data_IF_086892760302
#
_entry.id   IF_086892760302
#
_cell.length_a   1.000
_cell.length_b   1.000
_cell.length_c   1.000
_cell.angle_alpha   90.00
_cell.angle_beta   90.00
_cell.angle_gamma   90.00
#
_symmetry.space_group_name_H-M   'P 1'
#
loop_
_entity.id
_entity.type
_entity.pdbx_description
1 polymer ?
#
# COMPACT_ATOMS: atom_id res chain seq x y z
N UNK A 1 10.46 56.49 46.99
CA UNK A 1 9.85 56.63 46.07
C UNK A 1 9.31 54.67 45.21
N UNK A 2 10.55 54.10 45.25
CA UNK A 2 10.23 52.94 44.33
C UNK A 2 9.25 52.23 45.02
N UNK A 3 8.30 51.49 46.22
CA UNK A 3 7.32 51.03 46.34
C UNK A 3 6.09 51.75 45.85
N UNK A 4 5.60 52.72 45.24
CA UNK A 4 4.43 53.07 44.53
C UNK A 4 4.50 52.95 43.24
N UNK A 5 5.90 53.58 42.78
CA UNK A 5 6.45 52.33 41.10
C UNK A 5 5.86 51.16 40.73
N UNK A 6 6.39 50.35 42.12
CA UNK A 6 6.29 48.92 41.73
C UNK A 6 4.69 48.64 41.89
N UNK A 7 4.11 48.99 42.89
CA UNK A 7 2.98 48.86 42.86
C UNK A 7 1.69 49.01 41.40
N UNK A 8 1.88 50.05 40.86
CA UNK A 8 1.48 50.76 39.82
C UNK A 8 2.09 49.32 38.50
N UNK A 9 3.01 48.91 38.16
CA UNK A 9 3.52 47.92 37.41
C UNK A 9 3.01 46.91 37.82
N UNK A 10 3.05 46.20 39.08
CA UNK A 10 2.36 45.15 39.54
C UNK A 10 0.95 44.91 38.98
N UNK A 11 -0.21 45.85 38.98
CA UNK A 11 -1.47 46.16 39.04
C UNK A 11 -2.17 46.28 37.27
N UNK A 12 -0.66 46.90 36.66
CA UNK A 12 -0.85 46.96 35.33
C UNK A 12 -0.54 45.58 34.34
N UNK A 13 0.56 44.93 35.24
CA UNK A 13 0.88 43.24 34.17
C UNK A 13 -0.15 42.41 34.86
N UNK A 14 -1.14 42.78 35.96
CA UNK A 14 -2.33 41.96 36.49
C UNK A 14 -3.87 42.22 35.36
N UNK A 15 -4.06 43.34 35.46
CA UNK A 15 -4.90 43.73 34.37
C UNK A 15 -4.40 43.20 33.01
N UNK A 16 -3.03 43.32 32.26
CA UNK A 16 -3.00 42.84 30.95
C UNK A 16 -3.17 41.14 31.22
N UNK A 17 -2.71 40.72 32.59
CA UNK A 17 -3.03 38.83 32.39
C UNK A 17 -4.30 38.59 32.44
N UNK A 18 -5.20 39.65 33.59
CA UNK A 18 -6.90 39.81 33.14
C UNK A 18 -7.38 39.48 31.77
N UNK A 19 -7.05 40.64 31.31
CA UNK A 19 -7.67 41.19 29.60
C UNK A 19 -7.09 39.79 29.16
N UNK A 20 -6.01 38.81 29.24
CA UNK A 20 -5.78 37.72 28.28
C UNK A 20 -6.57 36.49 28.57
N UNK A 21 -6.51 36.89 30.13
CA UNK A 21 -7.59 35.42 30.35
C UNK A 21 -9.34 35.38 30.03
N UNK A 22 -9.84 36.75 30.03
CA UNK A 22 -10.82 36.64 29.68
C UNK A 22 -11.12 36.61 28.19
N UNK A 23 -10.17 36.62 27.33
CA UNK A 23 -10.13 36.52 26.01
C UNK A 23 -9.75 34.63 25.48
N UNK A 24 -9.09 33.91 26.54
CA UNK A 24 -8.63 32.85 26.42
C UNK A 24 -9.64 31.81 26.97
N UNK A 25 -11.18 32.46 27.58
CA UNK A 25 -12.43 31.35 27.96
C UNK A 25 -13.66 31.88 27.50
N UNK A 26 -13.66 32.82 26.46
CA UNK A 26 -14.98 32.93 25.59
C UNK A 26 -14.58 32.47 24.40
N UNK A 27 -13.84 32.70 23.47
CA UNK A 27 -13.45 31.91 22.17
C UNK A 27 -13.50 30.82 21.95
N UNK A 28 -14.43 30.04 20.73
CA UNK A 28 -15.36 29.06 21.08
C UNK A 28 -14.13 28.28 20.02
N UNK A 29 -13.76 27.13 20.04
CA UNK A 29 -12.67 26.19 19.95
C UNK A 29 -12.54 25.71 18.01
N UNK A 30 -11.65 26.64 17.14
CA UNK A 30 -11.32 26.16 15.78
C UNK A 30 -11.39 24.49 15.32
N UNK A 31 -12.57 23.76 15.39
CA UNK A 31 -12.30 22.54 14.80
C UNK A 31 -12.41 22.22 13.33
N UNK A 32 -11.31 21.55 12.61
CA UNK A 32 -11.05 21.37 11.25
C UNK A 32 -12.38 20.45 11.52
N UNK A 33 -13.26 20.86 10.54
CA UNK A 33 -14.43 19.71 10.41
C UNK A 33 -14.87 19.73 8.28
N UNK A 34 -14.64 18.93 7.26
CA UNK A 34 -15.19 18.88 6.17
C UNK A 34 -16.83 18.80 6.56
N UNK A 35 -16.87 19.54 6.01
CA UNK A 35 -18.68 19.90 6.26
C UNK A 35 -19.24 19.71 4.50
N UNK A 36 -19.95 18.31 5.01
CA UNK A 36 -20.34 17.49 3.59
C UNK A 36 -19.04 17.06 2.91
N UNK A 37 -18.53 16.06 3.24
CA UNK A 37 -17.72 15.04 3.19
C UNK A 37 -18.41 14.13 1.91
N UNK A 38 -17.18 13.87 0.51
CA UNK A 38 -18.05 13.09 -0.31
C UNK A 38 -17.75 11.72 0.10
N UNK A 39 -16.94 11.38 1.15
CA UNK A 39 -17.12 10.15 2.09
C UNK A 39 -16.90 10.33 3.40
N UNK A 40 -17.91 9.36 3.98
CA UNK A 40 -17.02 8.71 5.43
C UNK A 40 -17.27 7.67 5.67
N UNK A 41 -15.89 6.85 5.45
CA UNK A 41 -15.92 5.42 5.43
C UNK A 41 -15.16 4.86 6.74
N UNK A 42 -15.73 3.17 7.09
CA UNK A 42 -14.63 2.81 8.08
C UNK A 42 -14.22 1.23 7.39
N UNK A 43 -13.37 0.79 8.57
CA UNK A 43 -12.79 -0.55 7.46
C UNK A 43 -13.61 -1.41 7.24
N UNK A 44 -13.57 -2.07 6.10
CA UNK A 44 -14.97 -3.00 5.54
C UNK A 44 -15.36 -2.41 4.35
N UNK A 45 -15.90 -1.34 4.65
CA UNK A 45 -16.91 -0.29 3.71
C UNK A 45 -16.17 -0.33 2.46
N UNK A 46 -17.29 -0.58 1.17
CA UNK A 46 -17.49 -0.28 0.33
C UNK A 46 -18.10 0.76 -0.74
N UNK A 47 -17.07 1.68 -1.29
CA UNK A 47 -17.50 2.75 -1.64
C UNK A 47 -17.19 3.16 -3.60
N UNK A 48 -17.76 3.50 -3.95
CA UNK A 48 -17.32 3.54 -5.69
C UNK A 48 -17.26 4.85 -6.21
N UNK A 49 -16.31 4.96 -6.73
CA UNK A 49 -15.66 6.18 -7.66
C UNK A 49 -15.86 6.24 -8.92
N UNK A 50 -16.76 7.13 -9.49
CA UNK A 50 -16.70 7.11 -11.06
C UNK A 50 -16.85 5.70 -11.60
N UNK A 51 -18.07 4.61 -11.35
CA UNK A 51 -18.09 3.19 -11.69
C UNK A 51 -16.93 2.31 -10.94
N UNK A 52 -15.63 2.29 -11.17
CA UNK A 52 -15.01 1.62 -9.65
C UNK A 52 -15.26 1.30 -8.22
N UNK A 53 -15.86 0.43 -8.02
CA UNK A 53 -15.77 0.04 -6.05
C UNK A 53 -14.38 -0.30 -6.22
N UNK A 54 -14.48 0.71 -4.71
CA UNK A 54 -13.42 0.00 -3.83
C UNK A 54 -13.50 -0.19 -2.50
N UNK A 55 -13.15 -1.37 -1.80
CA UNK A 55 -13.07 -1.83 -0.37
C UNK A 55 -11.85 -1.05 0.87
N UNK A 56 -12.53 -0.35 1.72
CA UNK A 56 -11.41 0.04 2.61
C UNK A 56 -10.56 -1.11 3.19
N UNK A 57 -9.56 -1.73 3.10
CA UNK A 57 -9.33 -2.86 2.92
C UNK A 57 -8.26 -2.69 4.90
N UNK A 58 -7.91 -1.93 5.11
CA UNK A 58 -7.17 -1.38 6.46
C UNK A 58 -7.73 0.08 7.12
N UNK A 59 -7.72 0.10 8.33
CA UNK A 59 -7.90 1.61 8.89
C UNK A 59 -7.04 1.23 10.18
N UNK A 60 -5.95 1.94 9.98
CA UNK A 60 -5.04 1.80 11.66
C UNK A 60 -4.39 2.96 11.88
N UNK A 61 -4.53 2.94 13.60
CA UNK A 61 -3.59 4.17 14.24
C UNK A 61 -2.99 3.55 14.97
N UNK A 62 -1.21 4.09 14.83
CA UNK A 62 -0.41 3.32 15.58
C UNK A 62 0.37 4.77 16.27
N UNK A 63 0.85 4.04 17.70
CA UNK A 63 1.99 5.17 18.34
C UNK A 63 3.49 5.29 17.56
N UNK A 64 3.61 6.03 16.95
CA UNK A 64 4.90 6.20 16.52
C UNK A 64 5.45 7.69 17.27
N UNK A 65 6.91 7.53 17.62
CA UNK A 65 7.27 9.00 18.64
C UNK A 65 6.98 9.70 19.22
N UNK A 66 5.92 9.27 20.49
CA UNK A 66 4.95 9.57 21.32
C UNK A 66 3.49 10.54 20.37
N UNK A 67 3.37 9.57 18.93
CA UNK A 67 2.10 10.61 18.32
C UNK A 67 1.63 9.49 18.09
N UNK A 68 0.30 9.31 17.19
CA UNK A 68 -0.86 8.55 17.32
C UNK A 68 -0.68 8.86 15.21
N UNK A 69 0.27 8.06 14.93
CA UNK A 69 0.01 7.86 13.19
C UNK A 69 -1.27 7.25 12.34
N UNK A 70 -2.18 7.40 11.67
CA UNK A 70 -3.48 7.39 11.16
C UNK A 70 -2.83 6.94 9.50
N UNK A 71 -3.21 5.78 9.32
CA UNK A 71 -3.20 5.42 7.73
C UNK A 71 -4.39 4.52 7.37
N UNK A 72 -4.57 4.49 6.30
CA UNK A 72 -5.95 3.83 5.77
C UNK A 72 -5.26 2.82 4.52
N UNK A 73 -5.83 1.88 3.83
CA UNK A 73 -5.56 1.74 2.58
C UNK A 73 -6.93 1.12 1.88
N UNK A 74 -6.72 1.17 0.66
CA UNK A 74 -8.26 0.69 0.01
C UNK A 74 -7.97 -0.49 -1.50
N UNK A 75 -8.91 -1.31 -1.61
CA UNK A 75 -8.58 -1.93 -2.82
C UNK A 75 -10.00 -2.41 -3.29
N UNK A 76 -9.25 -2.89 -5.16
CA UNK A 76 -10.40 -2.66 -5.41
C UNK A 76 -9.73 -4.25 -6.68
N UNK A 77 -11.02 -4.63 -7.24
CA UNK A 77 -10.77 -6.11 -8.51
C UNK A 77 -10.69 -5.06 -9.73
N UNK A 78 -9.69 -5.25 -10.67
CA UNK A 78 -9.71 -5.26 -11.93
C UNK A 78 -9.96 -7.10 -12.42
N UNK A 79 -11.51 -7.07 -12.82
CA UNK A 79 -11.59 -8.05 -13.32
C UNK A 79 -11.23 -8.71 -14.44
N UNK A 80 -10.44 -7.66 -15.28
CA UNK A 80 -9.69 -8.40 -17.09
C UNK A 80 -8.63 -7.91 -16.67
N UNK A 81 -7.73 -8.16 -15.71
CA UNK A 81 -5.88 -7.34 -15.53
C UNK A 81 -5.51 -8.30 -16.38
N UNK A 82 -4.58 -7.79 -17.64
CA UNK A 82 -4.08 -8.57 -18.14
C UNK A 82 -2.64 -9.57 -17.62
N UNK A 83 -2.55 -10.96 -18.30
CA UNK A 83 -1.60 -11.64 -17.52
C UNK A 83 -0.77 -11.82 -18.57
N UNK A 84 0.65 -12.40 -18.75
CA UNK A 84 1.43 -13.04 -19.19
C UNK A 84 2.66 -13.77 -18.82
N UNK A 85 2.50 -15.37 -20.08
CA UNK A 85 3.49 -16.30 -18.94
C UNK A 85 4.46 -16.47 -20.50
N UNK A 86 5.59 -16.53 -20.30
CA UNK A 86 6.86 -16.93 -21.78
C UNK A 86 7.18 -18.55 -21.32
N UNK A 87 7.25 -19.44 -22.10
CA UNK A 87 7.47 -20.63 -22.59
C UNK A 87 8.61 -20.84 -23.02
N UNK A 88 9.93 -20.77 -22.67
CA UNK A 88 11.19 -21.16 -23.29
C UNK A 88 10.88 -22.22 -24.20
N UNK A 89 12.27 -22.28 -25.18
CA UNK A 89 12.35 -23.20 -26.57
C UNK A 89 12.94 -24.25 -25.28
N UNK A 90 12.60 -25.67 -25.83
CA UNK A 90 13.18 -26.98 -24.75
C UNK A 90 12.95 -27.15 -23.40
N UNK A 91 12.44 -25.92 -22.82
CA UNK A 91 11.78 -25.59 -21.29
C UNK A 91 10.37 -26.94 -20.88
N UNK A 92 10.83 -27.04 -19.78
CA UNK A 92 9.48 -27.93 -19.81
C UNK A 92 8.60 -27.34 -18.73
N UNK A 93 7.26 -27.51 -19.23
CA UNK A 93 6.39 -26.61 -18.26
C UNK A 93 5.55 -27.83 -17.88
N UNK A 94 4.26 -27.56 -16.62
CA UNK A 94 3.18 -28.20 -16.51
C UNK A 94 1.54 -27.84 -16.83
N UNK A 95 1.38 -28.83 -17.22
CA UNK A 95 0.50 -28.13 -18.34
C UNK A 95 -0.83 -29.33 -18.14
N UNK A 96 -2.28 -29.32 -17.40
CA UNK A 96 -2.95 -30.05 -17.32
C UNK A 96 -2.84 -31.10 -16.32
N UNK A 97 -1.72 -30.63 -15.29
CA UNK A 97 -0.97 -31.67 -14.21
C UNK A 97 0.10 -32.64 -15.10
N UNK A 98 0.15 -32.76 -15.98
CA UNK A 98 1.43 -33.47 -16.80
C UNK A 98 2.37 -32.44 -17.03
N UNK A 99 3.54 -33.10 -17.25
CA UNK A 99 5.00 -32.48 -17.62
C UNK A 99 4.86 -32.71 -19.63
N UNK A 100 5.18 -31.13 -19.69
CA UNK A 100 5.41 -31.06 -21.28
C UNK A 100 6.68 -30.26 -21.73
N UNK A 101 7.72 -30.94 -22.49
CA UNK A 101 8.43 -30.31 -23.51
C UNK A 101 7.90 -29.56 -23.95
N UNK A 102 8.21 -27.64 -24.21
CA UNK A 102 7.84 -26.72 -25.62
C UNK A 102 8.89 -27.23 -26.51
N UNK A 103 8.72 -27.18 -27.64
CA UNK A 103 9.78 -27.96 -29.07
C UNK A 103 8.96 -26.79 -30.18
N UNK A 104 9.81 -25.62 -30.50
CA UNK A 104 9.81 -24.38 -31.67
C UNK A 104 10.78 -25.15 -32.71
N UNK A 105 10.26 -25.06 -33.89
CA UNK A 105 11.11 -25.38 -35.05
C UNK A 105 12.10 -24.16 -34.93
N UNK A 106 13.15 -25.20 -35.51
CA UNK A 106 14.17 -24.26 -35.85
C UNK A 106 14.27 -23.67 -37.31
N UNK A 107 12.98 -22.18 -37.28
CA UNK A 107 12.97 -21.85 -38.60
C UNK A 107 13.14 -20.31 -38.29
N UNK A 108 13.26 -19.07 -38.87
CA UNK A 108 13.53 -17.70 -38.80
C UNK A 108 12.58 -16.95 -38.02
N UNK A 109 10.92 -17.30 -38.35
CA UNK A 109 9.83 -16.93 -38.33
C UNK A 109 8.61 -18.05 -38.01
N UNK A 110 9.20 -18.33 -36.78
CA UNK A 110 7.95 -19.33 -36.41
C UNK A 110 6.80 -19.10 -36.29
N UNK A 111 5.73 -19.76 -36.55
CA UNK A 111 4.12 -19.61 -36.41
C UNK A 111 3.54 -20.30 -35.50
N UNK A 112 4.23 -21.65 -35.06
CA UNK A 112 3.99 -22.77 -34.42
C UNK A 112 4.75 -23.14 -33.45
N UNK A 113 4.43 -23.63 -32.23
CA UNK A 113 5.27 -24.83 -31.77
C UNK A 113 4.26 -26.07 -30.88
N UNK A 114 5.41 -26.98 -30.54
CA UNK A 114 4.47 -28.26 -29.78
C UNK A 114 5.09 -28.28 -28.41
N UNK A 115 3.59 -28.73 -27.62
CA UNK A 115 3.90 -29.47 -26.11
C UNK A 115 4.08 -30.89 -26.35
N UNK A 116 4.95 -31.91 -26.13
CA UNK A 116 5.48 -32.89 -26.05
C UNK A 116 5.36 -33.61 -24.73
N UNK A 117 4.62 -34.54 -24.26
CA UNK A 117 4.52 -35.07 -22.99
C UNK A 117 6.20 -35.34 -23.04
N UNK A 118 6.69 -35.53 -21.84
CA UNK A 118 7.70 -35.46 -20.74
C UNK A 118 7.45 -36.94 -20.34
N UNK A 119 8.10 -38.22 -20.14
CA UNK A 119 7.74 -39.31 -19.85
C UNK A 119 9.28 -39.59 -19.19
N UNK A 120 9.55 -39.78 -18.36
CA UNK A 120 10.91 -40.03 -17.64
C UNK A 120 11.46 -41.57 -17.69
N UNK A 121 12.12 -42.58 -17.88
CA UNK A 121 12.27 -43.27 -17.66
C UNK A 121 12.75 -43.39 -16.03
N UNK A 122 11.85 -45.02 -15.57
CA UNK A 122 12.44 -45.09 -13.93
C UNK A 122 14.06 -45.33 -13.85
N UNK A 123 13.95 -44.83 -12.45
CA UNK A 123 15.30 -45.17 -11.74
C UNK A 123 16.25 -46.18 -12.40
N UNK A 124 15.94 -47.74 -12.20
CA UNK A 124 16.19 -48.88 -12.81
C UNK A 124 17.12 -49.32 -13.99
N UNK A 125 16.47 -47.83 -15.02
CA UNK A 125 16.61 -48.20 -16.59
C UNK A 125 17.76 -47.45 -16.84
N UNK A 126 18.64 -48.60 -17.44
CA UNK A 126 20.44 -48.19 -17.46
C UNK A 126 20.14 -47.82 -18.91
N UNK A 127 20.67 -46.61 -19.42
CA UNK A 127 20.93 -45.57 -20.80
C UNK A 127 22.51 -45.57 -21.40
N UNK A 128 22.42 -45.94 -22.36
CA UNK A 128 24.16 -45.64 -22.88
C UNK A 128 23.71 -44.94 -24.00
N UNK A 129 24.87 -44.05 -24.68
CA UNK A 129 25.01 -43.53 -25.79
C UNK A 129 26.01 -44.27 -26.74
N UNK A 130 25.29 -44.35 -27.85
CA UNK A 130 25.94 -44.45 -28.67
C UNK A 130 25.66 -44.11 -30.21
N UNK A 131 26.89 -43.74 -30.94
CA UNK A 131 27.03 -42.96 -32.45
C UNK A 131 25.42 -41.49 -32.42
N UNK A 132 25.47 -41.14 -31.14
CA UNK A 132 25.01 -39.96 -31.11
C UNK A 132 23.63 -40.12 -30.27
N UNK A 133 22.79 -41.78 -30.45
CA UNK A 133 21.95 -42.34 -30.31
C UNK A 133 21.80 -42.71 -28.90
N UNK A 134 20.52 -42.60 -27.73
CA UNK A 134 20.25 -43.01 -26.86
C UNK A 134 19.72 -44.55 -26.78
N UNK A 135 20.46 -45.25 -25.99
CA UNK A 135 19.89 -46.75 -25.94
C UNK A 135 19.43 -46.97 -24.56
N UNK A 136 18.07 -47.63 -24.12
CA UNK A 136 18.19 -48.72 -23.04
C UNK A 136 18.92 -50.08 -23.14
N UNK A 137 19.19 -50.30 -22.08
CA UNK A 137 20.35 -51.55 -21.67
C UNK A 137 18.61 -52.85 -21.20
N UNK A 138 18.45 -53.36 -21.84
CA UNK A 138 17.54 -54.28 -21.23
C UNK A 138 18.15 -55.67 -21.39
N UNK A 139 18.17 -56.72 -20.33
CA UNK A 139 18.68 -57.79 -19.69
C UNK A 139 17.32 -58.91 -20.30
N UNK A 140 18.35 -59.59 -21.06
CA UNK A 140 17.30 -60.95 -21.44
C UNK A 140 17.11 -62.14 -20.77
N UNK A 141 16.23 -62.84 -20.82
CA UNK A 141 16.45 -63.89 -20.70
C UNK A 141 17.36 -65.28 -19.91
N UNK A 142 17.75 -65.24 -21.19
CA UNK A 142 18.99 -65.86 -21.58
C UNK A 142 20.82 -65.51 -21.36
N UNK A 143 20.75 -64.11 -20.28
CA UNK A 143 21.77 -63.77 -19.49
C UNK A 143 21.99 -62.78 -20.84
N UNK A 144 21.68 -62.42 -22.04
CA UNK A 144 22.08 -61.68 -22.67
C UNK A 144 21.81 -60.09 -22.72
N UNK A 145 22.34 -59.07 -23.60
CA UNK A 145 21.72 -57.79 -23.28
C UNK A 145 21.42 -57.20 -24.51
N UNK A 146 20.30 -56.87 -24.76
CA UNK A 146 19.92 -55.89 -25.81
C UNK A 146 19.94 -54.53 -25.84
N UNK A 147 20.34 -53.70 -26.72
CA UNK A 147 20.09 -52.35 -26.88
C UNK A 147 18.52 -52.08 -27.59
N UNK A 148 17.90 -51.29 -27.00
CA UNK A 148 16.57 -50.60 -27.53
C UNK A 148 16.81 -49.42 -27.87
N UNK A 149 16.25 -48.45 -28.85
CA UNK A 149 16.40 -46.89 -28.89
C UNK A 149 15.49 -46.57 -27.60
N UNK A 150 15.84 -45.15 -26.86
CA UNK A 150 15.25 -45.08 -25.81
C UNK A 150 13.76 -44.49 -25.98
N UNK A 151 13.64 -44.11 -27.74
CA UNK A 151 12.32 -43.63 -28.37
C UNK A 151 11.32 -44.82 -28.24
N UNK A 152 12.14 -45.83 -28.61
CA UNK A 152 11.25 -47.12 -29.08
C UNK A 152 11.20 -47.81 -27.65
N UNK A 153 11.81 -47.67 -26.55
CA UNK A 153 11.67 -47.87 -25.18
C UNK A 153 10.69 -47.61 -24.58
N UNK A 154 10.87 -46.08 -24.95
CA UNK A 154 9.65 -45.66 -23.89
C UNK A 154 8.16 -45.38 -24.67
N UNK A 155 8.19 -46.30 -26.10
CA UNK A 155 7.01 -46.36 -26.76
C UNK A 155 6.19 -47.44 -26.29
N UNK A 156 6.94 -48.18 -26.24
CA UNK A 156 6.70 -49.96 -25.80
C UNK A 156 6.16 -49.78 -24.06
N UNK A 157 6.92 -48.81 -23.09
CA UNK A 157 5.94 -48.72 -21.61
C UNK A 157 5.13 -47.89 -21.98
N UNK A 158 4.95 -46.86 -22.71
CA UNK A 158 4.20 -45.80 -22.40
C UNK A 158 3.03 -45.37 -23.85
N UNK A 159 3.38 -45.92 -24.56
CA UNK A 159 2.52 -45.75 -26.01
C UNK A 159 3.13 -44.58 -26.53
N UNK A 160 2.52 -43.88 -27.58
CA UNK A 160 2.97 -42.54 -28.24
C UNK A 160 2.45 -41.56 -27.29
N UNK A 161 3.85 -40.43 -27.54
CA UNK A 161 3.74 -39.28 -26.52
C UNK A 161 2.36 -38.41 -26.77
N UNK A 162 2.02 -37.91 -25.88
CA UNK A 162 0.61 -36.68 -25.79
C UNK A 162 1.60 -36.05 -26.91
N UNK A 163 1.09 -35.43 -27.89
CA UNK A 163 1.65 -33.89 -29.10
C UNK A 163 0.15 -32.87 -28.66
N UNK A 164 0.39 -31.80 -28.45
CA UNK A 164 -0.33 -30.46 -28.48
C UNK A 164 0.36 -29.21 -29.61
N UNK A 165 -0.09 -29.04 -30.68
CA UNK A 165 0.15 -27.85 -31.76
C UNK A 165 -0.38 -26.68 -30.84
N UNK A 166 0.20 -25.72 -30.95
CA UNK A 166 0.13 -23.96 -30.21
C UNK A 166 0.23 -23.22 -31.46
N UNK A 167 -0.22 -22.90 -31.56
CA UNK A 167 -0.44 -21.70 -33.02
C UNK A 167 -0.67 -20.50 -32.51
N UNK A 168 0.04 -19.12 -33.23
CA UNK A 168 -0.16 -18.14 -32.90
C UNK A 168 -1.80 -17.73 -32.93
N UNK A 169 -2.55 -16.61 -32.09
CA UNK A 169 -3.79 -16.54 -32.33
C UNK A 169 -4.74 -18.05 -31.56
N UNK A 170 -3.83 -18.94 -31.47
CA UNK A 170 -4.94 -20.04 -30.62
C UNK A 170 -5.14 -19.75 -28.81
N UNK A 171 -6.64 -20.44 -28.38
CA UNK A 171 -6.81 -20.35 -26.79
C UNK A 171 -6.82 -21.96 -26.25
N UNK A 172 -6.42 -22.09 -24.83
CA UNK A 172 -6.59 -23.11 -24.29
C UNK A 172 -6.71 -22.71 -22.86
N UNK A 173 -6.77 -23.38 -22.19
CA UNK A 173 -6.59 -23.59 -20.74
C UNK A 173 -5.40 -23.76 -20.34
N UNK A 174 -4.88 -22.66 -19.40
CA UNK A 174 -3.70 -22.71 -18.89
C UNK A 174 -3.76 -22.25 -17.06
N UNK A 175 -3.10 -22.93 -16.04
CA UNK A 175 -3.58 -22.11 -14.70
C UNK A 175 -5.28 -21.49 -14.70
N UNK A 176 -5.68 -22.64 -15.06
CA UNK A 176 -7.69 -22.45 -14.90
C UNK A 176 -7.86 -21.13 -15.76
N UNK A 177 -7.43 -20.75 -17.23
CA UNK A 177 -7.39 -19.57 -17.46
C UNK A 177 -7.73 -20.27 -18.69
N UNK A 178 -8.50 -19.22 -19.60
CA UNK A 178 -8.24 -19.16 -20.99
C UNK A 178 -7.14 -18.03 -21.27
N UNK A 179 -6.32 -18.74 -22.09
CA UNK A 179 -5.26 -18.61 -22.51
C UNK A 179 -4.91 -18.28 -24.05
N UNK A 180 -4.59 -17.47 -24.36
CA UNK A 180 -3.88 -17.17 -25.81
C UNK A 180 -2.69 -16.78 -26.32
N UNK A 181 -2.10 -17.92 -27.59
CA UNK A 181 -0.71 -17.47 -27.50
C UNK A 181 -0.49 -16.15 -28.48
N UNK A 182 0.05 -15.32 -27.69
CA UNK A 182 0.27 -14.07 -28.29
C UNK A 182 1.24 -14.45 -29.30
N UNK A 183 2.66 -14.71 -29.21
CA UNK A 183 3.39 -15.00 -30.14
C UNK A 183 4.51 -15.61 -29.81
N UNK A 184 5.15 -16.72 -31.17
CA UNK A 184 6.40 -17.53 -31.19
C UNK A 184 7.42 -17.13 -32.09
N UNK A 185 8.34 -16.81 -31.03
CA UNK A 185 9.60 -16.76 -31.34
C UNK A 185 10.91 -17.97 -31.59
N UNK A 186 11.66 -17.55 -32.07
CA UNK A 186 13.07 -19.37 -32.09
C UNK A 186 13.31 -19.69 -30.60
N UNK A 187 13.39 -18.77 -29.89
CA UNK A 187 13.49 -19.06 -28.62
C UNK A 187 12.14 -19.39 -27.39
N UNK A 188 10.88 -18.98 -27.69
CA UNK A 188 9.98 -18.79 -26.74
C UNK A 188 8.63 -18.87 -27.55
N UNK A 189 7.41 -19.16 -26.46
CA UNK A 189 6.03 -19.20 -26.90
C UNK A 189 5.77 -18.27 -25.87
N UNK A 190 5.46 -16.79 -26.08
CA UNK A 190 4.33 -15.93 -25.63
C UNK A 190 3.00 -16.45 -25.20
N UNK A 191 2.64 -16.11 -23.89
CA UNK A 191 1.22 -16.43 -24.09
C UNK A 191 0.59 -14.92 -23.21
N UNK A 192 -0.75 -15.08 -23.33
CA UNK A 192 -1.91 -13.80 -22.57
C UNK A 192 -3.22 -14.69 -22.10
N UNK A 193 -3.36 -13.68 -21.29
CA UNK A 193 -4.64 -13.99 -20.53
C UNK A 193 -5.07 -12.94 -19.54
N UNK A 194 -6.47 -12.54 -19.44
CA UNK A 194 -7.21 -12.13 -18.71
C UNK A 194 -7.46 -12.48 -17.37
N UNK A 195 -7.36 -12.12 -16.37
CA UNK A 195 -7.89 -12.82 -14.78
C UNK A 195 -8.03 -11.32 -13.66
N UNK A 196 -9.31 -11.88 -13.03
CA UNK A 196 -9.10 -10.59 -11.73
C UNK A 196 -7.79 -10.63 -11.09
N UNK A 197 -7.44 -9.37 -10.49
CA UNK A 197 -6.49 -8.65 -10.34
C UNK A 197 -6.91 -7.78 -9.09
N UNK A 198 -6.78 -8.31 -7.88
CA UNK A 198 -6.96 -7.22 -6.46
C UNK A 198 -5.95 -6.14 -6.51
N UNK A 199 -6.04 -5.14 -7.05
CA UNK A 199 -5.01 -3.92 -6.20
C UNK A 199 -5.14 -3.20 -4.97
N UNK A 200 -4.30 -2.74 -4.98
CA UNK A 200 -4.05 -2.12 -3.71
C UNK A 200 -3.51 -0.49 -3.51
N UNK A 201 -4.76 0.30 -2.89
CA UNK A 201 -4.13 1.66 -2.99
C UNK A 201 -3.90 2.25 -1.11
N UNK A 202 -3.28 3.47 -0.76
CA UNK A 202 -2.57 3.92 0.47
C UNK A 202 -3.06 5.20 0.05
N UNK A 203 -4.09 5.56 0.83
CA UNK A 203 -4.46 6.76 1.26
C UNK A 203 -2.76 7.66 1.89
N UNK A 204 -1.90 7.42 2.13
CA UNK A 204 -0.87 8.11 3.00
C UNK A 204 -1.48 7.99 4.36
N UNK A 205 0.00 8.26 5.45
CA UNK A 205 0.18 8.67 6.66
C UNK A 205 -0.26 10.15 7.35
N UNK A 206 -0.32 9.89 8.22
CA UNK A 206 -0.78 11.52 9.00
C UNK A 206 -0.38 11.23 10.28
N UNK A 207 -0.47 11.86 10.96
CA UNK A 207 0.31 12.19 12.37
C UNK A 207 -0.58 13.57 13.47
N UNK A 208 -1.14 12.97 14.20
CA UNK A 208 -2.18 13.70 14.74
C UNK A 208 -1.36 14.73 15.62
N UNK A 209 -2.03 16.31 14.99
CA UNK A 209 -1.18 17.28 16.28
C UNK A 209 -1.33 17.82 17.35
N UNK A 210 -0.64 17.63 18.10
CA UNK A 210 -0.88 17.54 20.23
C UNK A 210 -0.81 18.78 20.22
N UNK A 211 -1.54 19.09 20.81
CA UNK A 211 -1.36 20.26 22.18
C UNK A 211 -2.03 20.78 23.22
N UNK A 212 -1.40 20.59 24.44
CA UNK A 212 -1.60 20.70 25.94
C UNK A 212 -2.38 22.17 26.06
N UNK A 213 -3.56 21.92 26.49
CA UNK A 213 -4.54 23.33 27.27
C UNK A 213 -4.52 22.83 28.64
N UNK A 214 -4.21 23.84 29.59
CA UNK A 214 -3.90 23.69 31.27
C UNK A 214 -5.40 24.62 31.33
N UNK A 215 -6.60 24.05 31.66
CA UNK A 215 -7.80 24.83 32.35
C UNK A 215 -7.87 24.39 33.50
N UNK A 216 -7.74 25.35 34.58
CA UNK A 216 -8.08 24.86 35.93
C UNK A 216 -6.99 23.90 36.47
N UNK A 217 -5.98 23.66 36.24
CA UNK A 217 -4.97 22.66 36.59
C UNK A 217 -5.79 21.59 35.86
N UNK A 218 -6.38 21.22 35.26
CA UNK A 218 -6.57 20.11 34.62
C UNK A 218 -5.62 20.04 33.03
N UNK A 219 -4.67 19.35 32.74
CA UNK A 219 -4.01 19.37 31.59
C UNK A 219 -5.12 18.38 30.46
N UNK A 220 -5.37 19.02 29.59
CA UNK A 220 -6.68 18.76 28.58
C UNK A 220 -5.50 18.77 27.28
N UNK A 221 -5.44 17.25 26.89
CA UNK A 221 -5.18 17.42 25.71
C UNK A 221 -5.87 16.95 24.40
N UNK A 222 -5.37 17.88 23.35
CA UNK A 222 -6.17 18.25 22.05
C UNK A 222 -5.12 17.48 21.27
N UNK A 223 -6.29 16.60 20.40
CA UNK A 223 -5.80 16.56 18.51
C UNK A 223 -6.56 16.70 17.91
N UNK A 224 -5.53 17.38 17.25
CA UNK A 224 -6.28 17.99 15.76
C UNK A 224 -6.07 16.71 15.00
N UNK A 225 -6.61 16.14 14.02
CA UNK A 225 -6.43 15.35 12.76
C UNK A 225 -5.12 16.03 12.50
N UNK A 226 -4.42 15.10 11.93
CA UNK A 226 -3.62 15.23 10.90
C UNK A 226 -4.41 14.70 9.44
N UNK A 227 -4.08 15.52 8.04
CA UNK A 227 -4.62 15.13 6.93
C UNK A 227 -3.84 15.53 5.89
N UNK A 228 -4.75 15.59 4.72
CA UNK A 228 -4.08 16.81 3.86
C UNK A 228 -3.47 15.69 2.10
N UNK A 229 -2.89 14.55 2.78
CA UNK A 229 -3.04 13.78 1.53
C UNK A 229 -3.79 13.88 0.37
N UNK A 230 -3.42 14.08 -0.80
CA UNK A 230 -3.90 13.65 -2.20
C UNK A 230 -3.80 12.56 -2.26
N UNK A 231 -4.95 11.85 -2.70
CA UNK A 231 -4.94 10.55 -3.24
C UNK A 231 -6.05 10.49 -4.92
N UNK A 232 -5.37 10.08 -5.92
CA UNK A 232 -5.98 10.06 -7.42
C UNK A 232 -6.53 8.41 -7.18
N UNK A 233 -8.27 8.44 -7.58
CA UNK A 233 -8.95 7.94 -7.29
C UNK A 233 -9.61 7.26 -8.57
N UNK A 234 -9.14 6.82 -9.66
CA UNK A 234 -10.19 6.51 -10.82
C UNK A 234 -10.06 7.82 -12.01
N UNK A 235 -8.73 8.91 -11.55
CA UNK A 235 -8.70 10.28 -12.42
C UNK A 235 -9.09 11.39 -11.27
N UNK A 236 -10.16 10.69 -10.20
CA UNK A 236 -10.46 11.47 -9.54
C UNK A 236 -9.96 11.92 -8.34
N UNK A 237 -9.01 12.93 -7.92
CA UNK A 237 -7.99 13.78 -7.04
C UNK A 237 -9.04 14.12 -5.56
N UNK A 238 -8.80 13.22 -4.22
CA UNK A 238 -9.16 13.59 -3.35
C UNK A 238 -8.32 14.40 -2.07
N UNK A 239 -8.85 14.76 -1.32
CA UNK A 239 -7.69 14.71 0.00
C UNK A 239 -8.42 14.09 1.18
N UNK A 240 -7.38 13.33 2.23
CA UNK A 240 -7.62 12.67 3.14
C UNK A 240 -7.51 13.20 4.16
N UNK A 241 -8.20 12.42 4.98
CA UNK A 241 -8.77 13.49 6.82
C UNK A 241 -8.87 11.65 7.36
N UNK A 242 -8.63 12.20 8.89
CA UNK A 242 -9.15 11.19 9.79
C UNK A 242 -9.52 11.70 11.27
N UNK A 243 -10.63 12.02 10.99
CA UNK A 243 -11.37 12.64 12.00
C UNK A 243 -10.71 11.60 13.51
N UNK A 244 -11.08 10.56 13.65
CA UNK A 244 -10.34 9.60 14.73
C UNK A 244 -9.81 8.32 14.02
N UNK A 245 -9.65 6.97 15.34
CA UNK A 245 -8.91 6.13 14.91
C UNK A 245 -9.63 5.28 13.76
N UNK A 246 -10.82 5.18 13.67
CA UNK A 246 -11.97 4.65 12.76
C UNK A 246 -12.37 5.00 11.41
N UNK A 247 -12.64 6.62 11.46
CA UNK A 247 -13.25 6.68 10.06
C UNK A 247 -12.06 7.54 9.06
N UNK A 248 -12.18 7.38 7.86
CA UNK A 248 -11.68 8.22 6.91
C UNK A 248 -12.44 8.70 5.74
N UNK A 249 -12.21 9.93 5.76
CA UNK A 249 -12.81 11.07 5.12
C UNK A 249 -12.14 11.37 3.83
N UNK A 250 -12.67 11.53 3.00
CA UNK A 250 -12.16 11.81 2.04
C UNK A 250 -12.91 12.85 1.08
N UNK A 251 -12.64 13.89 0.45
CA UNK A 251 -13.15 15.18 0.19
C UNK A 251 -12.46 15.78 -1.23
N UNK A 252 -12.99 16.22 -2.25
CA UNK A 252 -12.71 16.69 -3.49
C UNK A 252 -12.15 18.62 -3.20
N UNK A 253 -13.01 18.54 -2.13
CA UNK A 253 -12.68 20.03 -1.43
C UNK A 253 -11.25 20.37 -0.99
N UNK A 254 -10.39 20.40 -1.75
CA UNK A 254 -8.55 20.19 -1.04
C UNK A 254 -8.89 21.66 -0.51
N UNK A 255 -9.08 22.92 -1.66
CA UNK A 255 -8.19 24.16 -1.50
C UNK A 255 -9.13 24.70 0.19
N UNK A 256 -10.62 24.65 0.58
CA UNK A 256 -11.35 24.75 1.38
C UNK A 256 -10.83 23.99 2.99
N UNK A 257 -10.29 22.89 2.54
CA UNK A 257 -9.55 22.08 3.96
C UNK A 257 -7.98 22.52 4.28
N UNK A 258 -7.50 22.86 3.39
CA UNK A 258 -6.21 23.19 3.30
C UNK A 258 -6.36 24.73 4.30
N UNK A 259 -7.06 25.50 3.60
CA UNK A 259 -7.38 27.01 4.41
C UNK A 259 -7.55 27.07 5.48
N UNK A 260 -8.93 25.89 5.84
CA UNK A 260 -9.55 25.22 7.46
C UNK A 260 -7.78 25.20 7.95
N UNK A 261 -7.48 23.88 7.86
CA UNK A 261 -5.98 23.83 8.40
C UNK A 261 -4.87 24.99 8.73
N UNK A 262 -5.00 25.75 7.93
CA UNK A 262 -4.07 27.08 8.20
C UNK A 262 -4.89 28.35 8.61
N UNK A 263 -6.37 27.99 9.25
CA UNK A 263 -6.92 28.87 10.01
C UNK A 263 -6.69 28.60 11.18
N UNK A 264 -6.48 27.19 11.97
CA UNK A 264 -6.41 26.27 12.62
C UNK A 264 -5.14 26.70 13.32
N UNK A 265 -4.07 26.59 12.51
CA UNK A 265 -2.66 26.48 12.13
C UNK A 265 -2.28 28.23 13.16
N UNK A 266 -2.84 29.29 12.47
CA UNK A 266 -2.76 30.60 12.46
C UNK A 266 -3.34 31.03 13.86
N UNK A 267 -4.12 30.40 14.14
CA UNK A 267 -5.15 30.62 15.50
C UNK A 267 -4.15 29.98 16.39
N UNK A 268 -3.47 29.15 16.57
CA UNK A 268 -2.69 28.55 17.47
C UNK A 268 -2.02 28.81 17.70
N UNK A 269 -0.75 29.84 16.50
CA UNK A 269 0.40 30.75 16.69
C UNK A 269 -0.25 31.68 18.05
N UNK A 270 -1.11 32.14 17.19
CA UNK A 270 -2.11 33.59 18.60
C UNK A 270 -2.26 32.77 19.84
N UNK A 271 -2.81 31.66 20.12
CA UNK A 271 -2.72 31.06 21.14
C UNK A 271 -1.87 30.68 22.25
N UNK A 272 -0.79 29.96 21.23
CA UNK A 272 0.68 29.85 22.20
C UNK A 272 1.41 31.72 22.45
N UNK A 273 0.98 32.59 21.33
CA UNK A 273 1.56 33.83 21.81
C UNK A 273 0.80 34.42 23.03
N UNK A 274 -0.61 34.00 23.40
CA UNK A 274 -1.18 34.89 24.33
C UNK A 274 -0.84 34.03 25.49
N UNK A 275 -0.64 32.81 25.52
CA UNK A 275 -0.39 32.24 26.85
C UNK A 275 1.27 32.91 26.67
N UNK A 276 2.41 32.87 26.00
CA UNK A 276 3.66 33.64 26.62
C UNK A 276 3.41 35.21 27.25
N UNK A 277 2.41 35.52 26.91
CA UNK A 277 2.38 36.85 27.36
C UNK A 277 1.85 36.69 28.78
N UNK A 278 0.75 36.12 29.26
CA UNK A 278 0.39 35.70 30.02
C UNK A 278 1.35 35.39 31.07
N UNK A 279 2.23 34.30 30.85
CA UNK A 279 3.33 33.76 31.81
C UNK A 279 4.37 34.64 31.86
N UNK A 280 4.47 35.33 30.83
CA UNK A 280 5.81 36.34 30.86
C UNK A 280 4.69 37.59 31.96
N UNK A 281 4.35 38.06 31.99
CA UNK A 281 3.61 38.72 33.09
C UNK A 281 3.47 38.57 34.10
N UNK A 282 3.20 37.46 34.64
CA UNK A 282 3.16 36.66 35.84
C UNK A 282 4.77 37.20 36.33
N UNK A 283 5.45 36.08 35.38
CA UNK A 283 6.94 36.50 35.73
C UNK A 283 7.22 37.91 36.27
N UNK A 284 7.37 38.67 35.05
CA UNK A 284 7.73 40.01 35.13
C UNK A 284 7.12 40.36 36.67
N UNK A 285 5.64 40.37 36.97
CA UNK A 285 5.28 40.97 37.97
C UNK A 285 5.85 40.33 39.46
N UNK A 286 6.23 38.99 39.16
CA UNK A 286 7.08 38.09 40.57
C UNK A 286 8.37 38.12 40.74
N UNK A 287 9.01 39.09 39.82
CA UNK A 287 10.13 39.37 39.27
C UNK A 287 10.37 40.82 40.14
N UNK A 288 9.36 41.91 39.86
CA UNK A 288 9.39 42.90 40.86
C UNK A 288 9.16 42.54 41.86
N UNK A 289 7.91 41.86 42.73
CA UNK A 289 7.97 42.30 43.77
C UNK A 289 9.06 41.22 44.60
N UNK A 290 9.94 40.06 43.49
CA UNK A 290 11.22 39.90 44.92
C UNK A 290 11.99 41.01 44.68
N UNK A 291 12.36 41.70 43.74
CA UNK A 291 13.36 42.99 43.78
C UNK A 291 12.72 44.31 44.39
N UNK A 292 11.64 44.65 45.12
CA UNK A 292 11.25 45.18 45.53
C UNK A 292 11.40 44.76 47.37
N UNK A 293 11.47 43.43 47.57
CA UNK A 293 11.88 42.86 48.56
C UNK A 293 13.62 42.56 49.38
N UNK A 294 14.35 43.08 47.96
CA UNK A 294 15.57 42.69 48.37
C UNK A 294 16.33 43.80 49.23
N UNK A 295 16.88 43.24 49.92
CA UNK A 295 17.44 44.22 51.32
C UNK A 295 18.22 44.77 51.12
N UNK A 296 17.91 46.43 50.42
CA UNK A 296 19.20 47.76 50.37
C UNK A 296 20.11 47.73 51.75
N UNK A 297 21.27 47.24 51.31
CA UNK A 297 22.73 47.33 51.99
C UNK A 297 22.25 49.30 52.39
#
# INVERSE_FOLDING_TARGET
>A
MQKRTTALYVAFFFLVATAAFTVLTVTEQPTASVENPEYELSAGENFTVDGRTYNVSDLSAQMSEGSVVRSASATWVNESARYTATWANNSTVTYRNDTYRVLIPNVSNPSEATLREVRPLGNNTTTIQQGGQSYVVVNESDGNRSLVPVSEYKRQQFGEAQTRRLTVGSTFQYANNSTSVENITASAVKLAWDAPRTNTLEFGKTTAMRTTLIRSGTPTKMAFPAGGNNVTLNGQTYTTHYPDNSTLVLSNQAAEYHAQLDTVRHKHERFAGLWGVLILSVLAAFTMIALAFLPNK
#
